data_IF_065500871938
#
_entry.id   IF_065500871938
#
_cell.length_a   1.000
_cell.length_b   1.000
_cell.length_c   1.000
_cell.angle_alpha   90.00
_cell.angle_beta   90.00
_cell.angle_gamma   90.00
#
_symmetry.space_group_name_H-M   'P 1'
#
loop_
_entity.id
_entity.type
_entity.pdbx_description
1 polymer ?
#
# COMPACT_ATOMS: atom_id res chain seq x y z
N UNK A 1 -15.21 3.28 -15.87
CA UNK A 1 -13.46 2.95 -14.91
C UNK A 1 -13.47 1.65 -15.94
N UNK A 2 -12.79 1.58 -16.61
CA UNK A 2 -11.66 0.63 -17.29
C UNK A 2 -10.67 -0.18 -16.09
N UNK A 3 -11.27 -0.36 -14.60
CA UNK A 3 -10.41 -0.54 -13.90
C UNK A 3 -9.62 -1.22 -13.96
N UNK A 4 -8.56 -1.78 -13.69
CA UNK A 4 -8.00 -2.79 -13.58
C UNK A 4 -7.45 -2.97 -12.03
N UNK A 5 -8.31 -5.09 -11.97
CA UNK A 5 -8.62 -5.37 -11.31
C UNK A 5 -7.41 -6.30 -10.38
N UNK A 6 -7.17 -5.94 -9.19
CA UNK A 6 -6.28 -6.65 -8.48
C UNK A 6 -6.51 -7.91 -7.57
N UNK A 7 -5.57 -8.69 -7.59
CA UNK A 7 -5.48 -10.06 -7.07
C UNK A 7 -4.65 -10.29 -6.26
N UNK A 8 -5.18 -10.63 -5.10
CA UNK A 8 -4.25 -11.51 -3.98
C UNK A 8 -3.54 -13.34 -3.35
N UNK A 9 -2.23 -13.07 -3.69
CA UNK A 9 -1.63 -14.31 -2.99
C UNK A 9 -1.71 -14.33 -1.90
N UNK A 10 -1.44 -15.34 -0.80
CA UNK A 10 -1.03 -15.34 0.14
C UNK A 10 -0.74 -16.32 0.54
N UNK A 11 0.97 -16.98 1.14
CA UNK A 11 1.36 -17.44 1.72
C UNK A 11 1.62 -17.90 3.14
N UNK A 12 1.43 -19.03 3.75
CA UNK A 12 1.04 -18.75 5.14
C UNK A 12 2.16 -20.46 5.68
N UNK A 13 2.68 -20.19 6.44
CA UNK A 13 3.58 -20.79 7.27
C UNK A 13 2.86 -21.13 9.02
N UNK A 14 2.44 -22.21 9.07
CA UNK A 14 1.56 -22.62 10.36
C UNK A 14 3.02 -22.56 11.48
N UNK A 15 2.46 -22.89 12.95
CA UNK A 15 3.12 -23.31 13.78
C UNK A 15 3.88 -24.33 13.62
N UNK A 16 3.87 -25.52 12.98
CA UNK A 16 3.90 -27.02 12.77
C UNK A 16 4.94 -27.12 11.90
N UNK A 17 5.06 -25.85 11.22
CA UNK A 17 6.08 -25.34 9.63
C UNK A 17 5.16 -25.88 8.90
N UNK A 18 4.23 -26.31 8.50
CA UNK A 18 3.21 -26.34 7.28
C UNK A 18 3.18 -25.32 6.64
N UNK A 19 3.32 -25.48 5.38
CA UNK A 19 3.19 -23.88 4.03
C UNK A 19 2.14 -24.23 3.00
N UNK A 20 1.36 -23.01 3.20
CA UNK A 20 0.49 -23.25 1.99
C UNK A 20 0.32 -22.08 1.18
N UNK A 21 0.01 -21.62 -0.35
CA UNK A 21 -0.54 -20.86 -0.59
C UNK A 21 -2.26 -20.72 -1.21
N UNK A 22 -2.54 -19.90 -0.58
CA UNK A 22 -4.01 -19.21 -0.90
C UNK A 22 -3.90 -18.39 -2.16
N UNK A 23 -4.35 -18.65 -3.25
CA UNK A 23 -4.63 -18.09 -4.25
C UNK A 23 -5.33 -17.37 -4.59
N UNK A 24 -5.82 -15.95 -5.03
CA UNK A 24 -6.80 -15.33 -5.35
C UNK A 24 -7.58 -15.18 -4.07
N UNK A 25 -7.16 -14.79 -3.04
CA UNK A 25 -8.21 -15.23 -2.06
C UNK A 25 -9.14 -13.96 -1.69
N UNK A 26 -9.04 -12.52 -2.55
CA UNK A 26 -10.06 -11.77 -2.37
C UNK A 26 -10.90 -11.54 -3.33
N UNK A 27 -10.39 -12.23 -4.21
CA UNK A 27 -11.30 -12.18 -5.62
C UNK A 27 -10.90 -11.08 -6.82
N UNK A 28 -11.80 -10.89 -7.67
CA UNK A 28 -11.71 -9.94 -8.45
C UNK A 28 -11.63 -8.21 -8.21
N UNK A 29 -12.26 -8.04 -6.79
CA UNK A 29 -12.49 -6.48 -6.27
C UNK A 29 -12.35 -6.59 -4.67
N UNK A 30 -11.54 -7.72 -4.13
CA UNK A 30 -11.71 -7.47 -2.93
C UNK A 30 -10.54 -6.65 -2.51
N UNK A 31 -10.62 -5.12 -1.85
CA UNK A 31 -10.32 -4.36 -1.02
C UNK A 31 -10.54 -4.35 0.22
N UNK A 32 -9.65 -5.39 1.25
CA UNK A 32 -10.09 -5.42 2.37
C UNK A 32 -8.66 -5.88 3.02
N UNK A 33 -9.07 -5.69 4.44
CA UNK A 33 -7.99 -6.01 5.34
C UNK A 33 -7.80 -8.07 5.32
N UNK A 34 -7.00 -8.38 5.55
CA UNK A 34 -6.80 -9.67 6.14
C UNK A 34 -5.97 -9.88 7.60
N UNK A 35 -6.82 -10.00 8.51
CA UNK A 35 -6.55 -10.46 9.64
C UNK A 35 -6.27 -11.74 10.09
N UNK A 36 -4.73 -11.39 10.90
CA UNK A 36 -4.28 -13.06 11.15
C UNK A 36 -4.25 -12.73 12.55
N UNK A 37 -5.05 -13.94 13.62
CA UNK A 37 -5.09 -13.36 14.95
C UNK A 37 -3.78 -14.66 15.12
N UNK A 38 -3.83 -15.59 15.10
CA UNK A 38 -2.00 -16.23 15.20
C UNK A 38 -0.57 -15.73 15.19
N UNK A 39 -0.16 -15.22 16.50
CA UNK A 39 0.79 -15.00 16.61
C UNK A 39 2.02 -15.31 15.95
N UNK A 40 1.87 -16.47 15.79
CA UNK A 40 2.91 -17.63 15.40
C UNK A 40 3.00 -18.28 14.19
N UNK A 41 1.75 -17.30 13.33
CA UNK A 41 1.37 -17.66 11.98
C UNK A 41 2.72 -16.57 11.13
N UNK A 42 3.50 -17.16 10.36
CA UNK A 42 4.35 -16.32 9.23
C UNK A 42 3.49 -16.06 8.01
N UNK A 43 3.29 -15.24 7.98
CA UNK A 43 2.18 -14.70 6.48
C UNK A 43 2.99 -13.68 6.01
N UNK A 44 3.02 -13.89 4.59
CA UNK A 44 3.49 -13.22 3.08
C UNK A 44 1.98 -12.89 2.19
N UNK A 45 1.81 -11.79 1.61
CA UNK A 45 1.37 -11.83 0.29
C UNK A 45 1.97 -11.56 -0.47
N UNK A 46 1.15 -11.41 -1.88
CA UNK A 46 1.78 -10.29 -3.37
C UNK A 46 0.17 -9.83 -3.38
N UNK A 47 0.48 -8.67 -4.33
CA UNK A 47 -0.86 -8.33 -5.00
C UNK A 47 -0.54 -8.23 -6.46
N UNK A 48 -1.22 -8.42 -7.21
CA UNK A 48 -1.05 -8.49 -8.38
C UNK A 48 -2.02 -8.24 -9.73
N UNK A 49 -2.03 -7.58 -10.79
CA UNK A 49 -2.95 -7.47 -12.10
C UNK A 49 -2.30 -8.69 -12.85
N UNK A 50 -3.46 -8.82 -13.64
CA UNK A 50 -3.47 -9.51 -14.84
C UNK A 50 -3.04 -9.17 -16.37
N UNK A 51 -2.20 -9.69 -17.44
CA UNK A 51 -2.48 -9.19 -18.70
C UNK A 51 -2.29 -10.08 -19.30
N UNK A 52 -2.38 -10.22 -20.72
CA UNK A 52 -1.98 -10.78 -21.81
C UNK A 52 -0.45 -11.63 -21.50
N UNK A 53 0.47 -10.94 -20.93
CA UNK A 53 1.94 -10.96 -20.63
C UNK A 53 2.24 -12.02 -19.46
N UNK A 54 1.42 -12.27 -18.45
CA UNK A 54 1.19 -12.56 -17.50
C UNK A 54 0.84 -11.67 -16.27
N UNK A 55 1.60 -12.16 -15.03
CA UNK A 55 1.42 -11.25 -13.97
C UNK A 55 1.80 -9.98 -13.31
N UNK A 56 1.66 -8.90 -12.87
CA UNK A 56 2.69 -8.16 -12.56
C UNK A 56 2.41 -7.40 -11.05
N UNK A 57 3.40 -7.73 -10.07
CA UNK A 57 2.36 -7.04 -8.50
C UNK A 57 3.21 -6.66 -7.76
N UNK A 58 3.06 -6.75 -6.40
CA UNK A 58 4.23 -6.00 -5.29
C UNK A 58 3.93 -7.23 -4.46
N UNK A 59 4.91 -7.31 -3.89
CA UNK A 59 5.13 -8.00 -2.56
C UNK A 59 4.89 -7.34 -1.77
N UNK A 60 3.51 -7.54 -0.60
CA UNK A 60 3.00 -7.07 0.52
C UNK A 60 3.55 -7.37 1.77
N UNK A 61 4.27 -6.80 2.58
CA UNK A 61 4.60 -7.16 3.75
C UNK A 61 3.47 -7.46 5.06
N UNK A 62 3.44 -8.43 5.60
CA UNK A 62 2.53 -7.88 7.09
C UNK A 62 3.06 -7.10 7.80
N UNK A 63 2.04 -5.75 8.30
CA UNK A 63 2.52 -4.55 9.03
C UNK A 63 1.38 -4.27 10.07
N UNK A 64 1.79 -4.26 11.20
CA UNK A 64 1.15 -3.45 12.23
C UNK A 64 0.63 -1.93 12.27
N UNK A 65 -0.34 -1.53 12.60
CA UNK A 65 -0.82 -0.46 12.32
C UNK A 65 0.02 0.08 13.10
N UNK A 66 0.21 1.64 13.48
CA UNK A 66 0.37 2.64 14.13
C UNK A 66 0.13 4.19 14.30
N UNK A 67 0.07 4.57 15.16
CA UNK A 67 -0.06 6.11 15.17
C UNK A 67 1.05 6.94 15.09
N UNK A 68 2.49 6.39 15.12
CA UNK A 68 3.38 7.46 14.86
C UNK A 68 3.55 7.50 13.47
N UNK A 69 4.29 8.93 13.58
CA UNK A 69 4.37 9.66 11.85
C UNK A 69 5.68 8.52 11.50
N UNK A 70 4.83 8.23 10.45
CA UNK A 70 4.63 7.66 9.06
C UNK A 70 5.68 8.75 7.86
N UNK A 71 6.95 8.07 7.10
CA UNK A 71 7.13 8.12 6.13
C UNK A 71 7.45 7.28 4.78
N UNK A 72 7.12 7.64 4.34
CA UNK A 72 7.41 6.87 2.42
C UNK A 72 8.47 7.73 1.80
N UNK A 73 9.24 6.86 1.41
CA UNK A 73 10.54 7.73 0.79
C UNK A 73 10.92 6.74 -0.26
N UNK A 74 10.96 7.35 -1.63
CA UNK A 74 11.13 7.13 -2.94
C UNK A 74 10.24 6.82 -3.88
N UNK A 75 9.48 8.14 -3.72
CA UNK A 75 8.11 8.84 -4.19
C UNK A 75 8.35 9.34 -5.43
N UNK A 76 7.73 8.21 -6.55
CA UNK A 76 7.62 9.19 -7.86
C UNK A 76 6.21 9.18 -8.88
N UNK A 77 6.31 10.47 -9.11
CA UNK A 77 4.66 10.37 -10.07
C UNK A 77 5.06 11.78 -10.43
N UNK A 78 5.27 11.26 -12.31
CA UNK A 78 5.49 11.74 -13.29
C UNK A 78 4.89 11.15 -14.60
N UNK A 79 5.56 11.25 -15.72
CA UNK A 79 5.39 11.24 -16.75
C UNK A 79 5.76 9.12 -17.05
N UNK A 80 6.97 8.82 -16.29
CA UNK A 80 7.69 7.40 -16.08
C UNK A 80 6.79 6.45 -15.34
N UNK A 81 6.37 7.21 -13.81
CA UNK A 81 5.84 6.82 -12.91
C UNK A 81 4.75 6.93 -12.05
N UNK A 82 4.03 6.37 -11.89
CA UNK A 82 2.61 7.00 -10.91
C UNK A 82 2.71 6.26 -9.69
N UNK A 83 2.68 7.31 -8.40
CA UNK A 83 2.14 6.70 -7.33
C UNK A 83 0.49 6.78 -6.96
N UNK A 84 0.55 5.55 -6.10
CA UNK A 84 -1.36 5.10 -5.67
C UNK A 84 -0.54 5.19 -3.60
N UNK A 85 -0.84 6.03 -3.33
CA UNK A 85 -1.16 6.26 -1.60
C UNK A 85 -2.13 5.17 -1.19
N UNK A 86 -1.57 4.12 -0.46
CA UNK A 86 -2.62 3.48 0.45
C UNK A 86 -3.02 3.90 1.84
N UNK A 87 -3.67 3.46 2.42
CA UNK A 87 -3.97 3.47 4.40
C UNK A 87 -4.30 2.16 4.42
N UNK A 88 -3.91 1.55 5.26
CA UNK A 88 -4.96 0.79 6.47
C UNK A 88 -4.73 0.71 7.42
N UNK A 89 -6.21 0.42 7.66
CA UNK A 89 -6.66 1.18 8.83
C UNK A 89 -7.99 -0.22 9.53
N UNK A 90 -8.01 -1.03 10.83
CA UNK A 90 -8.80 -1.77 11.42
C UNK A 90 -9.74 -0.92 11.78
N UNK A 91 -9.75 0.30 12.37
CA UNK A 91 -10.86 1.20 12.75
C UNK A 91 -10.53 2.97 11.78
N UNK A 92 -11.83 3.56 11.93
CA UNK A 92 -11.44 4.67 11.50
C UNK A 92 -10.29 5.66 11.93
N UNK A 93 -9.50 6.09 10.82
CA UNK A 93 -8.91 7.26 11.13
C UNK A 93 -8.56 8.36 9.91
N UNK A 94 -8.44 9.59 10.82
CA UNK A 94 -7.91 10.77 10.03
C UNK A 94 -6.42 10.97 9.77
N UNK A 95 -5.50 11.12 8.80
CA UNK A 95 -4.42 10.70 8.44
C UNK A 95 -4.19 12.05 7.72
N UNK A 96 -3.41 12.87 8.39
CA UNK A 96 -2.82 13.59 7.20
C UNK A 96 -1.78 13.69 6.63
N UNK A 97 -1.51 13.69 5.21
CA UNK A 97 -1.01 13.58 4.29
C UNK A 97 -0.17 14.75 3.74
N UNK A 98 1.34 14.94 3.68
CA UNK A 98 1.96 15.77 3.20
C UNK A 98 2.92 14.89 2.36
N UNK A 99 3.24 15.52 0.84
CA UNK A 99 4.41 15.27 0.34
C UNK A 99 5.59 16.50 -0.01
N UNK A 100 6.46 15.88 -0.28
CA UNK A 100 7.91 16.76 -0.17
C UNK A 100 8.30 16.76 -1.20
N UNK A 101 8.85 17.61 -2.25
CA UNK A 101 10.00 17.57 -3.01
C UNK A 101 11.32 16.68 -2.87
N UNK A 102 11.88 16.80 -3.62
CA UNK A 102 13.74 16.70 -3.17
C UNK A 102 14.32 17.65 -2.59
N UNK A 103 14.05 18.97 -2.63
CA UNK A 103 14.65 20.10 -1.77
C UNK A 103 13.87 20.01 -0.57
N UNK A 104 12.79 19.21 -0.41
CA UNK A 104 12.22 19.17 1.32
C UNK A 104 11.08 20.33 1.48
N UNK A 105 10.76 20.94 0.02
CA UNK A 105 9.42 22.00 0.38
C UNK A 105 8.22 21.08 0.19
N UNK A 106 7.24 21.31 0.81
CA UNK A 106 5.88 20.81 0.78
C UNK A 106 4.93 21.22 -0.66
N UNK A 107 4.68 20.41 -1.30
CA UNK A 107 3.97 20.38 -2.46
C UNK A 107 3.00 19.62 -2.48
N UNK A 108 2.43 19.46 -1.70
CA UNK A 108 0.63 19.06 -1.17
C UNK A 108 0.43 18.50 0.19
N UNK A 109 -0.83 18.47 0.52
CA UNK A 109 -1.40 18.35 1.56
C UNK A 109 -2.52 18.09 1.45
N UNK A 110 -3.34 17.15 2.21
CA UNK A 110 -4.74 16.06 2.97
C UNK A 110 -4.74 15.92 3.86
N UNK A 111 -5.93 15.98 4.71
CA UNK A 111 -6.68 15.09 5.28
C UNK A 111 -7.63 14.16 4.61
N UNK A 112 -7.10 12.76 4.76
CA UNK A 112 -7.80 11.40 4.33
C UNK A 112 -8.47 11.02 5.85
N UNK A 113 -9.80 10.53 5.35
CA UNK A 113 -10.29 9.13 6.30
C UNK A 113 -10.46 7.98 5.96
N UNK A 114 -9.54 7.38 6.62
CA UNK A 114 -9.09 6.13 6.41
C UNK A 114 -9.55 4.77 7.02
N UNK A 115 -10.54 3.85 6.20
CA UNK A 115 -11.26 2.81 7.02
C UNK A 115 -11.28 1.77 6.11
N UNK A 116 -10.72 0.49 6.56
CA UNK A 116 -10.25 -0.24 5.83
C UNK A 116 -9.06 -0.19 5.17
N UNK A 117 -9.15 -0.90 3.44
CA UNK A 117 -8.23 -0.27 2.54
C UNK A 117 -8.60 1.04 1.76
N UNK A 118 -7.87 2.36 2.46
CA UNK A 118 -8.18 3.42 1.35
C UNK A 118 -7.26 3.61 0.91
N UNK A 119 -7.24 4.30 -1.11
CA UNK A 119 -6.27 3.76 -1.71
C UNK A 119 -6.69 4.54 -3.17
N UNK A 120 -5.64 5.88 -3.33
CA UNK A 120 -5.80 6.64 -4.41
C UNK A 120 -4.98 7.14 -5.04
N UNK A 121 -4.63 8.16 -6.04
CA UNK A 121 -3.67 8.60 -6.81
C UNK A 121 -3.21 9.67 -6.01
N UNK A 122 -1.53 9.69 -6.02
CA UNK A 122 -1.41 10.94 -5.69
C UNK A 122 -1.35 11.75 -6.52
N UNK A 123 -2.16 13.21 -6.60
CA UNK A 123 -2.83 14.30 -6.85
C UNK A 123 -1.45 15.32 -7.54
N UNK A 124 -0.40 15.10 -7.37
CA UNK A 124 0.55 16.01 -7.03
C UNK A 124 1.96 15.69 -8.30
N UNK A 125 2.48 16.36 -9.03
CA UNK A 125 3.60 15.58 -9.61
C UNK A 125 4.77 15.81 -9.25
N UNK A 126 5.63 14.45 -9.14
CA UNK A 126 6.76 14.11 -7.95
C UNK A 126 7.73 13.80 -9.08
N UNK A 127 8.91 14.28 -9.53
CA UNK A 127 10.33 13.64 -9.92
C UNK A 127 10.70 12.50 -9.13
N UNK A 128 10.87 13.16 -8.16
CA UNK A 128 11.42 12.29 -6.52
C UNK A 128 11.24 13.27 -5.36
N UNK A 129 10.48 12.46 -4.43
CA UNK A 129 10.24 13.05 -3.09
C UNK A 129 9.90 11.95 -1.81
N UNK A 130 9.03 12.33 -1.06
CA UNK A 130 8.61 11.55 -0.34
C UNK A 130 6.99 12.05 0.46
N UNK A 131 6.22 10.83 0.83
CA UNK A 131 5.15 11.78 1.78
C UNK A 131 5.15 10.93 2.85
N UNK A 132 4.95 12.18 3.82
CA UNK A 132 5.04 11.56 5.34
C UNK A 132 3.22 11.54 5.55
N UNK A 133 3.20 10.65 6.72
CA UNK A 133 1.60 10.22 6.72
C UNK A 133 1.42 10.36 8.50
N UNK A 134 0.22 11.12 8.76
CA UNK A 134 0.34 11.54 10.37
C UNK A 134 -1.01 11.12 10.64
N UNK A 135 -1.57 10.14 11.92
CA UNK A 135 -2.67 9.96 12.30
C UNK A 135 -2.93 11.16 13.08
N UNK A 136 -3.78 11.81 12.89
CA UNK A 136 -4.33 13.29 13.82
C UNK A 136 -5.24 12.99 14.25
N UNK A 137 -6.67 12.05 13.90
CA UNK A 137 -8.03 11.38 15.28
C UNK A 137 -8.01 9.95 14.93
N UNK A 138 -8.65 8.96 15.29
CA UNK A 138 -9.13 7.68 15.58
C UNK A 138 -8.11 6.55 15.72
N UNK A 139 -8.02 5.58 14.98
CA UNK A 139 -6.95 4.48 14.91
C UNK A 139 -5.66 4.37 14.82
N UNK A 140 -4.87 3.60 14.31
CA UNK A 140 -3.65 3.37 13.96
C UNK A 140 -3.64 3.42 12.58
N UNK A 141 -3.08 3.24 11.76
CA UNK A 141 -2.86 2.94 10.16
C UNK A 141 -1.51 2.79 9.77
N UNK A 142 -1.71 1.13 8.67
CA UNK A 142 -0.21 0.95 7.94
C UNK A 142 -0.19 2.00 6.63
N UNK A 143 -0.06 3.39 6.33
CA UNK A 143 0.34 3.87 5.30
C UNK A 143 1.72 2.86 4.50
N UNK A 144 1.61 3.10 2.66
CA UNK A 144 2.68 2.64 1.94
C UNK A 144 2.36 3.20 0.90
N UNK A 145 3.25 3.19 -0.25
CA UNK A 145 2.44 4.00 -1.67
C UNK A 145 3.11 2.58 -2.48
N UNK A 146 2.41 2.53 -3.67
CA UNK A 146 2.33 1.79 -4.82
C UNK A 146 2.87 2.83 -5.74
N UNK A 147 4.61 2.66 -6.26
CA UNK A 147 4.98 3.53 -7.35
C UNK A 147 5.26 2.47 -8.47
N UNK A 148 4.44 2.88 -9.76
CA UNK A 148 3.66 1.99 -10.62
C UNK A 148 4.53 2.74 -12.02
N UNK A 149 5.40 2.10 -12.52
CA UNK A 149 6.40 1.94 -14.10
C UNK A 149 4.94 2.12 -14.82
N UNK A 150 4.79 3.18 -15.70
CA UNK A 150 3.58 3.58 -16.52
C UNK A 150 3.84 2.76 -18.11
N UNK A 151 4.98 2.50 -18.37
CA UNK A 151 5.14 1.23 -19.31
C UNK A 151 4.87 0.04 -19.48
N UNK A 152 5.38 -0.52 -18.45
CA UNK A 152 5.29 -1.95 -18.07
C UNK A 152 3.91 -2.02 -17.08
N UNK A 153 3.50 -1.10 -16.27
CA UNK A 153 3.10 -1.37 -15.36
C UNK A 153 3.39 -1.81 -14.20
N UNK A 154 4.42 -2.36 -14.29
CA UNK A 154 5.41 -3.18 -12.73
C UNK A 154 4.94 -2.19 -11.66
N UNK A 155 4.75 -2.74 -10.66
CA UNK A 155 5.04 -2.07 -9.74
C UNK A 155 5.55 -2.48 -8.08
N UNK A 156 6.19 -1.28 -7.56
CA UNK A 156 7.21 -1.16 -6.45
C UNK A 156 6.44 -0.82 -5.04
N UNK A 157 6.32 -1.25 -4.13
CA UNK A 157 5.78 -1.22 -2.92
C UNK A 157 6.83 -0.71 -1.88
N UNK A 158 6.40 0.59 -1.91
CA UNK A 158 7.33 1.31 -0.49
C UNK A 158 6.53 1.39 0.52
N UNK A 159 7.73 0.75 1.46
CA UNK A 159 7.18 0.56 2.92
C UNK A 159 7.01 1.53 3.93
N UNK A 160 6.31 2.10 4.55
CA UNK A 160 6.59 3.15 5.60
C UNK A 160 7.47 3.10 6.66
N UNK A 161 8.18 4.05 6.67
CA UNK A 161 9.58 4.38 7.88
C UNK A 161 8.59 5.35 9.09
N UNK A 162 8.84 4.40 10.51
CA UNK A 162 8.64 5.02 11.69
C UNK A 162 9.43 5.58 12.39
#
# INVERSE_FOLDING_TARGET
ANGTFWRTDVWLTDPSGGTVVRRDILGTEGRTLLDFSDPNLIVTSRTYTTSSNGTFGQFVPPLTPSTALATLIGIENDTAFRTNIGLMAQSPAAVRLIAYDAAGNEVWRDDVLAQGLTQFPLPVSLAIGRVTAQVIAGGGVVPYASVVDNQSGDPIYIVARY
#
